data_IF_043459289001
#
_entry.id   IF_043459289001
#
_cell.length_a   1.000
_cell.length_b   1.000
_cell.length_c   1.000
_cell.angle_alpha   90.00
_cell.angle_beta   90.00
_cell.angle_gamma   90.00
#
_symmetry.space_group_name_H-M   'P 1'
#
loop_
_entity.id
_entity.type
_entity.pdbx_description
1 polymer ?
#
# COMPACT_ATOMS: atom_id res chain seq x y z
N UNK A 1 -5.50 6.65 3.33
CA UNK A 1 -6.20 5.62 2.23
C UNK A 1 -5.67 4.64 1.99
N UNK A 2 -6.69 3.25 1.67
CA UNK A 2 -5.72 2.12 1.67
C UNK A 2 -5.93 1.77 -0.02
N UNK A 3 -4.45 1.08 -0.69
CA UNK A 3 -5.40 0.57 -2.04
C UNK A 3 -4.55 -0.92 -2.11
N UNK A 4 -5.69 -1.49 -2.60
CA UNK A 4 -4.90 -3.12 -2.75
C UNK A 4 -4.55 -3.20 -4.31
N UNK A 5 -3.51 -3.58 -4.32
CA UNK A 5 -2.90 -3.86 -5.81
C UNK A 5 -3.03 -4.96 -6.77
N UNK A 6 -3.29 -5.87 -7.87
CA UNK A 6 -3.19 -6.57 -8.38
C UNK A 6 -2.02 -6.53 -9.85
N UNK A 7 -0.90 -6.93 -9.84
CA UNK A 7 -0.17 -6.88 -10.87
C UNK A 7 0.34 -8.26 -11.64
N UNK A 8 0.97 -7.94 -13.16
CA UNK A 8 1.28 -9.30 -13.83
C UNK A 8 2.02 -9.94 -12.92
N UNK A 9 1.53 -11.51 -12.76
CA UNK A 9 2.75 -12.20 -11.91
C UNK A 9 4.43 -12.24 -12.06
N UNK A 10 5.43 -11.98 -12.10
CA UNK A 10 6.75 -12.51 -13.05
C UNK A 10 7.51 -11.74 -11.75
N UNK A 11 8.56 -12.48 -11.57
CA UNK A 11 9.66 -12.01 -10.59
C UNK A 11 10.07 -10.33 -10.92
N UNK A 12 10.62 -10.16 -12.17
CA UNK A 12 10.96 -9.11 -12.56
C UNK A 12 10.10 -7.96 -12.50
N UNK A 13 8.71 -8.32 -12.66
CA UNK A 13 7.58 -7.05 -12.45
C UNK A 13 7.21 -7.25 -10.92
N UNK A 14 7.56 -7.30 -10.30
CA UNK A 14 7.62 -6.93 -9.04
C UNK A 14 8.42 -5.94 -8.57
N UNK A 15 9.93 -5.94 -9.02
CA UNK A 15 10.43 -5.49 -8.51
C UNK A 15 10.41 -3.86 -9.55
N UNK A 16 9.83 -3.62 -10.50
CA UNK A 16 9.47 -3.03 -11.37
C UNK A 16 8.29 -2.24 -10.30
N UNK A 17 7.92 -2.62 -9.95
CA UNK A 17 6.05 -1.89 -8.96
C UNK A 17 6.42 -1.39 -7.87
N UNK A 18 7.86 -2.18 -7.42
CA UNK A 18 8.16 -1.55 -5.84
C UNK A 18 9.03 -0.66 -6.05
N UNK A 19 9.87 -0.44 -6.86
CA UNK A 19 11.07 0.94 -7.39
C UNK A 19 9.54 1.79 -7.74
N UNK A 20 8.73 1.82 -8.58
CA UNK A 20 7.63 2.68 -8.56
C UNK A 20 7.14 3.16 -7.76
N UNK A 21 6.36 2.42 -6.86
CA UNK A 21 5.61 2.67 -5.17
C UNK A 21 6.60 3.44 -4.86
N UNK A 22 7.79 2.98 -4.64
CA UNK A 22 8.86 3.78 -3.29
C UNK A 22 9.08 5.08 -3.91
N UNK A 23 9.09 5.53 -5.00
CA UNK A 23 9.43 6.90 -5.73
C UNK A 23 8.15 7.85 -5.41
N UNK A 24 6.70 7.50 -5.21
CA UNK A 24 5.92 8.10 -4.91
C UNK A 24 5.84 8.49 -3.56
N UNK A 25 5.42 10.09 -3.31
CA UNK A 25 5.75 10.85 -2.11
C UNK A 25 4.39 10.47 -1.33
N UNK A 26 3.27 9.85 -1.90
CA UNK A 26 1.96 9.97 -1.50
C UNK A 26 1.83 8.78 -0.63
N UNK A 27 2.96 7.86 -1.21
CA UNK A 27 3.31 6.34 -0.32
C UNK A 27 3.75 6.22 0.97
N UNK A 28 2.83 6.06 2.09
CA UNK A 28 3.55 6.11 3.50
C UNK A 28 4.06 5.27 4.17
N UNK A 29 3.23 3.77 2.76
CA UNK A 29 3.78 2.37 3.57
C UNK A 29 3.29 1.65 2.51
N UNK A 30 3.99 0.56 1.97
CA UNK A 30 3.35 -0.65 1.03
C UNK A 30 4.05 -1.79 1.67
N UNK A 31 2.99 -2.40 1.68
CA UNK A 31 3.29 -4.45 1.97
C UNK A 31 3.07 -5.44 0.72
N UNK A 32 4.18 -5.62 0.60
CA UNK A 32 3.73 -7.14 -0.07
C UNK A 32 2.94 -8.37 1.11
N UNK A 33 1.66 -8.17 -0.02
CA UNK A 33 0.77 -9.52 1.15
C UNK A 33 0.57 -10.41 0.28
N UNK A 34 0.20 -11.66 0.76
CA UNK A 34 -0.12 -12.84 0.36
C UNK A 34 -2.05 -12.84 0.67
N UNK A 35 -2.64 -13.23 -0.28
CA UNK A 35 -4.28 -13.34 -0.29
C UNK A 35 -4.73 -12.02 -1.90
N UNK A 36 -5.94 -11.56 -1.86
CA UNK A 36 -6.26 -11.15 -3.27
C UNK A 36 -5.71 -10.47 -3.62
N UNK A 37 -4.61 -9.27 -3.31
CA UNK A 37 -3.68 -8.79 -3.62
C UNK A 37 -2.29 -8.69 -3.80
N UNK A 38 -1.74 -8.02 -4.32
CA UNK A 38 0.23 -8.50 -4.73
C UNK A 38 0.96 -7.40 -3.56
N UNK A 39 0.19 -6.47 -3.31
CA UNK A 39 0.49 -4.96 -2.48
C UNK A 39 -0.71 -4.29 -1.87
N UNK A 40 -0.46 -4.15 -0.68
CA UNK A 40 -1.30 -3.44 0.04
C UNK A 40 -0.91 -1.81 0.61
N UNK A 41 -0.66 -0.95 0.05
CA UNK A 41 -0.49 0.35 -0.25
C UNK A 41 -1.18 1.24 0.74
N UNK A 42 -0.55 2.17 1.82
CA UNK A 42 -1.69 3.04 2.27
C UNK A 42 -0.62 4.63 1.96
N UNK A 43 -1.77 5.43 1.43
CA UNK A 43 -1.64 6.71 0.85
C UNK A 43 -2.01 7.34 2.00
N UNK A 44 -1.52 8.93 1.90
CA UNK A 44 -1.45 9.70 2.65
C UNK A 44 -1.44 11.05 1.60
N UNK A 45 -3.26 11.87 1.53
CA UNK A 45 -3.37 13.20 0.25
C UNK A 45 -3.86 13.78 1.12
N UNK A 46 -3.93 15.20 0.30
CA UNK A 46 -4.93 16.03 1.57
C UNK A 46 -6.53 16.45 0.84
N UNK A 47 -6.93 15.51 -0.22
CA UNK A 47 -8.21 15.60 -0.70
C UNK A 47 -7.92 14.73 -2.03
N UNK A 48 -9.62 14.38 -2.35
CA UNK A 48 -9.79 13.42 -3.27
C UNK A 48 -9.35 13.65 -4.98
N UNK A 49 -9.31 14.41 -5.33
CA UNK A 49 -8.39 15.39 -6.51
C UNK A 49 -7.10 15.25 -6.35
N UNK A 50 -6.66 15.15 -5.48
CA UNK A 50 -5.18 15.08 -5.21
C UNK A 50 -4.72 13.31 -5.48
N UNK A 51 -5.84 12.28 -4.88
CA UNK A 51 -5.83 10.88 -5.06
C UNK A 51 -6.02 10.05 -6.01
N UNK A 52 -7.09 11.19 -7.13
CA UNK A 52 -7.51 10.78 -8.65
C UNK A 52 -5.91 10.86 -9.55
N UNK A 53 -5.50 11.94 -8.96
CA UNK A 53 -4.52 12.38 -9.93
C UNK A 53 -3.00 11.14 -9.66
N UNK A 54 -2.93 11.00 -8.24
CA UNK A 54 -2.27 9.92 -7.64
C UNK A 54 -2.74 8.91 -8.26
N UNK A 55 -3.75 8.68 -8.50
CA UNK A 55 -4.41 6.84 -8.80
C UNK A 55 -3.63 6.85 -10.57
N UNK A 56 -4.41 8.13 -11.46
CA UNK A 56 -4.71 7.46 -12.51
C UNK A 56 -2.94 7.74 -13.12
N UNK A 57 -2.21 8.76 -12.78
CA UNK A 57 -0.95 9.28 -13.39
C UNK A 57 0.01 8.69 -12.61
N UNK A 58 -0.17 7.97 -11.50
CA UNK A 58 1.20 7.36 -10.79
C UNK A 58 0.85 6.08 -10.93
N UNK A 59 0.01 5.62 -10.47
CA UNK A 59 -0.40 3.89 -9.39
C UNK A 59 -0.66 3.11 -10.55
N UNK A 60 -1.79 3.33 -11.72
CA UNK A 60 -2.21 2.86 -12.80
C UNK A 60 -1.00 3.09 -14.12
N UNK A 61 -0.38 4.18 -13.89
CA UNK A 61 0.29 4.26 -15.14
C UNK A 61 1.50 3.30 -14.96
N UNK A 62 1.81 2.60 -13.14
CA UNK A 62 2.50 1.33 -13.36
C UNK A 62 2.29 0.13 -14.36
N UNK A 63 2.31 -0.48 -15.83
CA UNK A 63 2.26 -0.80 -16.56
C UNK A 63 1.83 -2.18 -16.15
N UNK A 64 2.75 -2.98 -15.46
CA UNK A 64 2.09 -4.30 -14.41
C UNK A 64 0.98 -4.20 -13.77
N UNK A 65 0.63 -3.20 -13.26
CA UNK A 65 -0.85 -2.97 -12.77
C UNK A 65 -1.70 -3.34 -13.07
N UNK A 66 -2.44 -4.47 -13.01
CA UNK A 66 -3.76 -4.70 -13.37
C UNK A 66 -5.00 -4.47 -12.62
N UNK A 67 -5.37 -4.37 -11.66
CA UNK A 67 -6.33 -3.49 -10.93
C UNK A 67 -5.89 -3.06 -9.58
N UNK A 68 -6.74 -1.88 -9.30
CA UNK A 68 -6.56 -1.40 -8.48
C UNK A 68 -7.58 -0.96 -7.71
N UNK A 69 -7.45 -1.08 -6.49
CA UNK A 69 -9.07 -0.96 -5.26
C UNK A 69 -8.60 -0.16 -4.07
N UNK A 70 -9.65 0.98 -4.34
CA UNK A 70 -9.55 1.99 -3.32
C UNK A 70 -10.51 1.50 -1.62
N UNK A 71 -9.84 1.99 -0.80
CA UNK A 71 -10.75 1.85 0.58
C UNK A 71 -9.97 3.43 1.52
N UNK A 72 -11.36 3.64 1.50
CA UNK A 72 -11.56 5.31 2.09
C UNK A 72 -11.84 4.83 4.45
N UNK A 73 -10.83 5.48 4.97
CA UNK A 73 -11.26 5.30 5.97
C UNK A 73 -12.24 6.17 6.16
N UNK A 74 -13.00 5.72 6.64
CA UNK A 74 -14.59 6.90 7.42
C UNK A 74 -13.88 7.53 9.02
N UNK A 75 -13.28 6.97 9.65
CA UNK A 75 -13.05 7.13 11.08
C UNK A 75 -11.73 5.95 11.55
N UNK A 76 -11.08 6.33 12.21
CA UNK A 76 -9.69 5.56 12.62
C UNK A 76 -10.50 5.21 14.27
N UNK A 77 -10.07 3.91 14.57
CA UNK A 77 -11.01 3.66 15.95
C UNK A 77 -9.92 3.81 16.55
N UNK A 78 -8.50 2.84 16.71
CA UNK A 78 -7.46 3.20 17.06
C UNK A 78 -6.09 3.38 16.47
N UNK A 79 -5.17 4.61 17.13
CA UNK A 79 -4.09 4.52 16.71
C UNK A 79 -2.93 4.59 17.72
N UNK A 80 -2.44 3.97 17.62
CA UNK A 80 -1.54 3.16 18.80
C UNK A 80 -0.03 3.11 18.16
N UNK A 81 0.87 4.06 19.12
CA UNK A 81 2.22 4.45 18.82
C UNK A 81 3.12 3.18 18.73
N UNK A 82 4.36 3.10 19.42
CA UNK A 82 5.39 2.22 19.10
C UNK A 82 4.53 0.97 19.38
N UNK A 83 5.40 -0.43 19.40
CA UNK A 83 4.70 -1.32 19.26
C UNK A 83 4.85 -1.72 21.28
N UNK A 84 3.83 -2.57 21.05
CA UNK A 84 3.37 -3.00 22.43
C UNK A 84 4.30 -4.13 23.06
N UNK A 85 6.03 -4.54 22.84
CA UNK A 85 6.57 -4.93 23.05
C UNK A 85 6.73 -5.56 24.18
N UNK A 86 6.38 -4.98 25.79
CA UNK A 86 5.76 -5.29 27.06
C UNK A 86 5.03 -6.18 27.40
N UNK A 87 4.00 -6.63 26.27
CA UNK A 87 2.97 -7.20 26.47
C UNK A 87 2.88 -8.72 25.76
N UNK A 88 3.94 -8.89 25.23
CA UNK A 88 4.55 -10.08 24.45
C UNK A 88 4.56 -11.30 25.55
N UNK A 89 4.23 -12.52 25.25
CA UNK A 89 5.35 -13.72 26.37
C UNK A 89 6.66 -13.42 25.22
N UNK A 90 7.47 -13.97 26.19
CA UNK A 90 9.14 -14.24 25.61
C UNK A 90 9.07 -15.36 24.49
N UNK A 91 9.19 -15.13 22.82
CA UNK A 91 8.81 -16.19 22.27
C UNK A 91 9.69 -17.27 22.52
N UNK A 92 9.66 -18.77 22.59
CA UNK A 92 10.54 -19.50 22.73
C UNK A 92 10.46 -20.53 21.59
N UNK A 93 11.55 -21.03 21.16
CA UNK A 93 11.77 -21.54 19.94
C UNK A 93 11.58 -22.98 19.95
#
# INVERSE_FOLDING_TARGET
MFLSLKVEHSRTTSQVVEEALKAIDHVVACHVVSGDADFFVELAVPDLRTFEKVLTDQILAIGPVRDARSTFCIRTVVDRGPLPLNSWPAWRP
#
